data_IF_398924621217
#
_entry.id   IF_398924621217
#
_cell.length_a   1.000
_cell.length_b   1.000
_cell.length_c   1.000
_cell.angle_alpha   90.00
_cell.angle_beta   90.00
_cell.angle_gamma   90.00
#
_symmetry.space_group_name_H-M   'P 1'
#
loop_
_entity.id
_entity.type
_entity.pdbx_description
1 polymer ?
#
# COMPACT_ATOMS: atom_id res chain seq x y z
N UNK A 1 17.59 9.85 6.99
CA UNK A 1 17.73 9.67 8.79
C UNK A 1 17.07 8.46 9.30
N UNK A 2 17.87 7.93 10.10
CA UNK A 2 17.25 6.57 10.26
C UNK A 2 16.10 6.47 11.11
N UNK A 3 15.46 5.49 10.35
CA UNK A 3 14.06 5.41 11.42
C UNK A 3 14.39 4.45 12.29
N UNK A 4 13.28 4.02 13.60
CA UNK A 4 13.39 3.00 14.61
C UNK A 4 13.23 1.98 14.41
N UNK A 5 12.23 1.63 13.67
CA UNK A 5 11.95 0.43 13.10
C UNK A 5 12.28 -0.18 11.76
N UNK A 6 13.35 -0.31 11.11
CA UNK A 6 13.58 -0.64 9.61
C UNK A 6 12.92 -1.52 9.07
N UNK A 7 12.23 -2.63 9.86
CA UNK A 7 12.02 -3.87 8.85
C UNK A 7 10.25 -3.68 8.61
N UNK A 8 9.95 -2.62 9.56
CA UNK A 8 8.53 -1.84 9.30
C UNK A 8 8.00 -1.06 8.25
N UNK A 9 9.37 0.02 7.93
CA UNK A 9 9.50 0.51 6.45
C UNK A 9 9.79 0.10 5.52
N UNK A 10 10.12 -1.54 5.83
CA UNK A 10 10.52 -2.10 4.49
C UNK A 10 9.20 -2.89 4.12
N UNK A 11 8.55 -2.94 4.88
CA UNK A 11 7.06 -3.74 5.31
C UNK A 11 5.77 -2.76 3.97
N UNK A 12 6.57 -1.47 4.51
CA UNK A 12 5.47 -0.42 3.73
C UNK A 12 6.11 0.18 1.91
N UNK A 13 7.49 0.05 2.16
CA UNK A 13 7.85 0.04 1.15
C UNK A 13 7.34 -1.19 0.22
N UNK A 14 7.67 -2.11 0.60
CA UNK A 14 6.69 -3.48 0.23
C UNK A 14 5.37 -3.39 -0.32
N UNK A 15 4.45 -3.34 0.60
CA UNK A 15 3.20 -2.76 -0.03
C UNK A 15 2.76 -1.53 -1.01
N UNK A 16 4.03 -0.75 -1.11
CA UNK A 16 3.21 0.75 -2.17
C UNK A 16 3.85 -0.09 -3.05
N UNK A 17 5.04 -0.98 -3.29
CA UNK A 17 5.41 -1.62 -4.61
C UNK A 17 4.08 -2.32 -5.22
N UNK A 18 3.69 -3.05 -4.35
CA UNK A 18 2.94 -4.15 -4.57
C UNK A 18 1.14 -3.13 -5.50
N UNK A 19 1.20 -2.02 -4.50
CA UNK A 19 0.02 -1.03 -5.02
C UNK A 19 0.38 -0.41 -6.18
N UNK A 20 1.77 0.17 -6.56
CA UNK A 20 2.40 0.42 -7.55
C UNK A 20 2.49 -0.37 -8.87
N UNK A 21 2.07 -1.20 -9.17
CA UNK A 21 2.09 -2.56 -10.08
C UNK A 21 0.76 -3.08 -10.27
N UNK A 22 0.67 -2.92 -11.41
CA UNK A 22 -1.17 -3.50 -11.63
C UNK A 22 -0.70 -5.03 -12.43
N UNK A 23 0.05 -5.21 -13.41
CA UNK A 23 0.70 -6.25 -13.49
C UNK A 23 0.72 -7.60 -12.58
N UNK A 24 1.10 -6.92 -11.44
CA UNK A 24 1.86 -8.00 -10.02
C UNK A 24 0.27 -8.02 -9.15
N UNK A 25 -0.86 -6.91 -9.46
CA UNK A 25 -1.54 -7.09 -8.60
C UNK A 25 -2.50 -8.15 -9.43
N UNK A 26 -2.66 -7.84 -10.75
CA UNK A 26 -3.31 -9.42 -11.34
C UNK A 26 -2.57 -10.82 -11.66
N UNK A 27 -1.20 -11.10 -11.40
CA UNK A 27 -0.45 -12.19 -11.75
C UNK A 27 -0.76 -12.67 -9.95
N UNK A 28 -0.69 -11.73 -9.20
CA UNK A 28 -0.34 -12.53 -7.77
C UNK A 28 -1.47 -12.25 -6.75
N UNK A 29 -2.78 -11.38 -6.89
CA UNK A 29 -3.62 -11.23 -6.32
C UNK A 29 -4.60 -11.80 -6.74
N UNK A 30 -4.83 -11.76 -7.86
CA UNK A 30 -5.92 -12.24 -8.63
C UNK A 30 -5.60 -13.70 -9.17
N UNK A 31 -4.53 -13.89 -10.14
CA UNK A 31 -4.23 -15.46 -10.60
C UNK A 31 -3.80 -16.24 -9.53
N UNK A 32 -3.36 -15.95 -8.43
CA UNK A 32 -2.41 -16.46 -7.82
C UNK A 32 -1.24 -16.95 -7.89
N UNK A 33 -0.60 -16.59 -9.20
CA UNK A 33 0.97 -16.83 -9.86
C UNK A 33 1.75 -16.43 -9.02
N UNK A 34 2.51 -16.99 -7.69
CA UNK A 34 3.52 -16.72 -7.49
C UNK A 34 4.93 -16.84 -7.78
N UNK A 35 5.92 -16.08 -7.58
CA UNK A 35 7.14 -16.48 -7.74
C UNK A 35 7.75 -17.53 -7.22
N UNK A 36 7.16 -17.72 -6.43
CA UNK A 36 8.16 -18.94 -5.48
C UNK A 36 7.03 -19.87 -5.13
N UNK A 37 7.25 -21.30 -4.48
CA UNK A 37 6.35 -22.18 -3.56
C UNK A 37 6.12 -21.15 -1.92
N UNK A 38 4.99 -21.22 -1.70
CA UNK A 38 4.80 -20.92 -0.30
C UNK A 38 4.99 -19.54 0.28
N UNK A 39 4.91 -18.62 -1.44
CA UNK A 39 4.77 -17.18 -1.28
C UNK A 39 3.12 -16.88 -1.33
N UNK A 40 2.87 -15.82 -0.70
CA UNK A 40 1.17 -15.03 -0.65
C UNK A 40 1.39 -14.06 -0.27
N UNK A 41 0.55 -13.53 -0.98
CA UNK A 41 -0.11 -11.86 -1.19
C UNK A 41 -1.25 -11.55 -1.56
N UNK A 42 -1.53 -10.34 -1.21
CA UNK A 42 -3.02 -10.03 -1.66
C UNK A 42 -3.64 -8.98 -1.42
N UNK A 43 -4.59 -8.22 -1.59
CA UNK A 43 -5.05 -6.55 -1.34
C UNK A 43 -4.44 -6.32 0.16
N UNK A 44 -5.70 -7.56 0.97
CA UNK A 44 -6.05 -7.08 1.74
C UNK A 44 -4.57 -7.31 2.88
N UNK A 45 -3.41 -8.12 2.71
CA UNK A 45 -2.53 -7.84 3.72
C UNK A 45 -1.90 -6.80 3.36
N UNK A 46 -1.59 -5.78 1.90
CA UNK A 46 -1.19 -4.79 1.89
C UNK A 46 -1.73 -3.38 2.65
N UNK A 47 -2.98 -3.54 2.42
CA UNK A 47 -4.02 -2.36 3.04
C UNK A 47 -3.32 -2.65 4.67
N UNK A 48 -3.38 -4.04 5.60
CA UNK A 48 -3.42 -4.11 6.66
C UNK A 48 -2.02 -3.34 7.10
N UNK A 49 -0.45 -4.10 6.50
CA UNK A 49 0.32 -3.40 6.31
C UNK A 49 0.53 -2.05 6.47
N UNK A 50 -0.08 -1.33 5.77
CA UNK A 50 -0.44 0.17 5.62
C UNK A 50 -0.93 0.85 7.34
N UNK A 51 -2.26 0.43 7.42
CA UNK A 51 -3.55 0.96 8.84
C UNK A 51 -3.08 0.53 9.69
N UNK A 52 -2.85 -1.38 9.66
CA UNK A 52 -3.17 -1.72 11.26
C UNK A 52 -1.30 -2.16 11.69
N UNK A 53 -0.80 -2.68 11.07
CA UNK A 53 0.72 -3.28 11.41
C UNK A 53 2.03 -2.02 11.61
N UNK A 54 1.47 -0.42 10.99
CA UNK A 54 2.95 0.16 10.73
C UNK A 54 2.09 1.67 11.25
N UNK A 55 0.71 2.02 11.03
CA UNK A 55 -0.02 3.02 11.17
C UNK A 55 0.51 4.29 9.94
N UNK A 56 0.93 3.85 9.54
CA UNK A 56 1.36 5.06 8.38
C UNK A 56 0.44 5.56 7.64
N UNK A 57 -0.80 4.76 7.16
CA UNK A 57 -2.01 5.69 6.91
C UNK A 57 -2.99 6.42 7.76
N UNK A 58 -3.04 5.93 8.71
CA UNK A 58 -3.61 6.71 10.37
C UNK A 58 -2.93 7.94 10.80
N UNK A 59 -1.72 8.32 10.82
CA UNK A 59 -0.95 9.53 10.98
C UNK A 59 -0.12 9.31 10.74
N UNK A 60 0.20 9.35 9.22
CA UNK A 60 1.77 9.54 8.49
C UNK A 60 3.07 10.52 9.04
N UNK A 61 2.35 11.75 9.72
CA UNK A 61 3.22 12.55 10.66
C UNK A 61 3.52 12.25 11.44
N UNK A 62 3.05 11.30 12.80
CA UNK A 62 3.34 10.65 13.69
C UNK A 62 4.23 9.32 13.89
N UNK A 63 4.48 9.17 12.29
CA UNK A 63 5.38 8.14 12.23
C UNK A 63 6.80 8.06 11.55
N UNK A 64 7.09 9.87 11.68
CA UNK A 64 8.10 10.62 11.42
C UNK A 64 9.12 10.28 11.91
N UNK A 65 10.77 9.35 11.82
CA UNK A 65 11.62 8.50 12.75
C UNK A 65 11.45 7.64 13.34
N UNK A 66 9.97 6.97 13.08
CA UNK A 66 9.76 5.59 13.63
C UNK A 66 9.49 4.69 12.25
N UNK A 67 8.72 4.94 11.12
CA UNK A 67 8.73 4.22 9.97
C UNK A 67 9.11 4.79 8.67
N UNK A 68 8.37 6.17 8.77
CA UNK A 68 8.66 7.26 7.74
C UNK A 68 9.76 7.84 7.87
N UNK A 69 10.78 8.83 7.31
CA UNK A 69 12.24 9.26 7.32
C UNK A 69 12.01 10.58 7.97
N UNK A 70 10.73 10.95 6.61
CA UNK A 70 10.64 12.47 6.60
C UNK A 70 9.46 12.98 5.94
N UNK A 71 8.84 14.57 6.50
CA UNK A 71 7.91 15.25 5.64
C UNK A 71 7.41 14.86 4.56
N UNK A 72 8.34 14.47 3.74
CA UNK A 72 7.91 14.37 2.14
C UNK A 72 7.57 12.84 1.86
N UNK A 73 7.74 12.04 2.69
CA UNK A 73 7.25 10.41 2.64
C UNK A 73 6.11 10.34 3.68
N UNK A 74 5.73 11.34 4.57
CA UNK A 74 4.27 11.46 5.31
C UNK A 74 3.30 12.21 4.34
N UNK A 75 3.82 13.09 3.50
CA UNK A 75 2.91 13.50 2.21
C UNK A 75 2.70 12.83 0.86
N UNK A 76 3.76 11.85 0.95
CA UNK A 76 3.23 10.91 0.06
C UNK A 76 2.23 9.52 0.57
N UNK A 77 1.90 9.30 1.51
CA UNK A 77 1.24 8.52 2.19
C UNK A 77 -0.27 9.20 2.59
N UNK A 78 -0.17 11.02 2.50
CA UNK A 78 -1.06 11.38 2.90
C UNK A 78 -1.81 11.17 1.36
N UNK A 79 -1.34 11.34 0.36
CA UNK A 79 -2.00 11.41 -1.32
C UNK A 79 -2.33 9.90 -1.31
N UNK A 80 -1.84 9.18 -1.22
CA UNK A 80 -1.73 7.56 -1.05
C UNK A 80 -3.32 7.61 -0.51
N UNK A 81 -3.64 7.79 0.86
CA UNK A 81 -5.09 7.75 1.85
C UNK A 81 -6.19 8.56 0.75
N UNK A 82 -5.96 9.65 0.81
CA UNK A 82 -7.14 10.45 -0.27
C UNK A 82 -7.62 10.10 -0.89
N UNK A 83 -6.53 9.29 -2.20
CA UNK A 83 -7.81 8.04 -2.58
C UNK A 83 -8.04 6.71 -2.26
N UNK A 84 -7.62 6.14 -1.38
CA UNK A 84 -7.97 5.08 -1.15
C UNK A 84 -8.96 4.96 0.20
N UNK A 85 -8.90 5.87 0.65
CA UNK A 85 -9.64 5.87 1.93
C UNK A 85 -11.13 5.87 1.13
N UNK A 86 -11.72 6.83 0.34
CA UNK A 86 -13.06 6.80 -0.06
C UNK A 86 -13.09 5.59 -0.85
N UNK A 87 -12.09 5.06 -1.70
CA UNK A 87 -12.38 3.61 -2.38
C UNK A 87 -12.65 2.65 -1.68
N UNK A 88 -11.69 2.56 -0.47
CA UNK A 88 -12.26 1.63 0.45
C UNK A 88 -13.72 1.73 1.33
N UNK A 89 -14.28 3.08 1.84
CA UNK A 89 -15.82 3.20 2.24
C UNK A 89 -16.38 3.06 1.25
N UNK A 90 -16.48 3.01 0.03
CA UNK A 90 -17.38 3.04 -0.12
C UNK A 90 -17.34 1.37 -0.76
N UNK A 91 -16.66 0.47 -0.72
CA UNK A 91 -16.73 -0.54 -1.00
C UNK A 91 -17.95 -1.30 -0.28
N UNK A 92 -18.53 -2.51 -1.00
CA UNK A 92 -19.30 -3.35 0.15
C UNK A 92 -18.46 -4.60 1.12
N UNK A 93 -18.76 -4.59 2.04
CA UNK A 93 -17.75 -5.82 2.98
C UNK A 93 -17.82 -7.08 1.92
N UNK A 94 -16.26 -7.60 2.28
CA UNK A 94 -16.41 -8.98 1.58
C UNK A 94 -16.19 -9.05 -0.06
N UNK A 95 -15.36 -7.94 -0.54
CA UNK A 95 -15.19 -8.12 -2.03
C UNK A 95 -14.34 -9.00 -2.16
N UNK A 96 -13.88 -9.64 -2.83
CA UNK A 96 -12.30 -10.18 -4.03
C UNK A 96 -11.93 -9.56 -4.62
N UNK A 97 -10.30 -9.26 -4.07
CA UNK A 97 -9.43 -8.26 -5.04
C UNK A 97 -9.53 -7.90 -6.40
N UNK A 98 -10.35 -9.11 -7.30
CA UNK A 98 -10.59 -8.42 -8.68
C UNK A 98 -11.47 -7.97 -8.77
N UNK A 99 -12.57 -7.39 -7.92
CA UNK A 99 -13.70 -6.68 -7.86
C UNK A 99 -13.35 -5.56 -7.37
N UNK A 100 -11.89 -5.40 -6.61
CA UNK A 100 -11.83 -3.83 -6.00
C UNK A 100 -10.97 -3.28 -7.02
N UNK A 101 -9.99 -4.50 -7.55
CA UNK A 101 -8.84 -3.44 -8.74
C UNK A 101 -9.67 -3.37 -9.97
N UNK A 102 -10.59 -3.79 -10.52
CA UNK A 102 -11.50 -3.42 -11.45
C UNK A 102 -11.94 -1.91 -11.53
N UNK A 103 -12.10 -1.64 -10.40
CA UNK A 103 -13.14 -0.12 -10.33
C UNK A 103 -12.42 0.99 -10.69
N UNK A 104 -12.95 2.04 -11.39
CA UNK A 104 -12.00 2.69 -12.23
C UNK A 104 -11.57 3.42 -11.56
N UNK A 105 -11.80 3.86 -10.11
CA UNK A 105 -10.77 4.66 -9.34
C UNK A 105 -9.81 4.36 -8.70
N UNK A 106 -9.51 2.56 -9.11
CA UNK A 106 -8.63 2.28 -8.59
C UNK A 106 -7.01 2.42 -9.33
N UNK A 107 -7.29 2.99 -10.30
CA UNK A 107 -6.46 3.68 -11.08
C UNK A 107 -5.40 4.85 -11.01
N UNK A 108 -6.28 5.44 -9.42
CA UNK A 108 -5.98 6.69 -9.18
C UNK A 108 -4.70 6.43 -7.52
N UNK A 109 -5.47 5.34 -7.23
CA UNK A 109 -4.32 4.29 -6.25
C UNK A 109 -3.25 3.82 -6.73
N UNK A 110 -3.58 3.22 -7.46
CA UNK A 110 -1.98 2.80 -8.60
C UNK A 110 -0.92 4.09 -8.89
N UNK A 111 -1.60 5.16 -9.05
CA UNK A 111 -0.68 6.42 -9.06
C UNK A 111 -0.39 7.12 -8.15
N UNK A 112 -0.82 7.05 -7.21
CA UNK A 112 -0.73 7.53 -5.93
C UNK A 112 0.38 6.79 -5.08
N UNK A 113 0.60 5.66 -5.46
CA UNK A 113 1.28 4.39 -5.19
C UNK A 113 3.13 4.85 -5.84
N UNK A 114 2.78 4.59 -6.95
CA UNK A 114 3.80 5.03 -8.01
C UNK A 114 4.79 5.84 -7.59
N UNK A 115 3.65 6.93 -7.33
CA UNK A 115 4.37 8.64 -6.82
C UNK A 115 4.93 8.11 -5.22
N UNK A 116 4.26 7.55 -4.17
CA UNK A 116 4.98 7.15 -3.35
C UNK A 116 6.20 6.30 -3.55
N UNK A 117 6.24 5.21 -4.36
CA UNK A 117 7.22 4.66 -4.09
C UNK A 117 8.70 5.26 -4.66
N UNK A 118 8.24 6.23 -5.63
CA UNK A 118 9.56 7.29 -5.77
C UNK A 118 10.09 8.54 -4.84
N UNK A 119 9.38 8.44 -3.62
CA UNK A 119 9.57 9.01 -2.92
C UNK A 119 10.25 8.09 -1.31
N UNK A 120 9.58 7.34 -1.28
CA UNK A 120 10.41 6.21 -0.13
C UNK A 120 10.70 4.87 -0.95
N UNK A 121 12.08 4.73 -0.54
CA UNK A 121 12.95 3.95 -1.30
C UNK A 121 14.38 3.05 0.11
#
# INVERSE_FOLDING_TARGET
MVVRFPDMRRAVIEALRALSDPEYQRRVWVERTYAQPGFYDDLTHNVNVLYDDTLVAEDPRAQIGVTLENEAEAAAIESLTAVLDPLLDSLPTKLEDAQVISRPEWSAVVSAAQAAVGIIH
#
